data_IF_449116547050
#
_entry.id   IF_449116547050
#
_cell.length_a   1.000
_cell.length_b   1.000
_cell.length_c   1.000
_cell.angle_alpha   90.00
_cell.angle_beta   90.00
_cell.angle_gamma   90.00
#
_symmetry.space_group_name_H-M   'P 1'
#
loop_
_entity.id
_entity.type
_entity.pdbx_description
1 polymer ?
#
# COMPACT_ATOMS: atom_id res chain seq x y z
N UNK A 1 -3.74 -4.56 24.30
CA UNK A 1 -3.58 -3.07 24.01
C UNK A 1 -3.93 -2.90 22.16
N UNK A 2 -3.61 -3.99 21.47
CA UNK A 2 -4.28 -3.46 20.20
C UNK A 2 -5.61 -3.23 19.59
N UNK A 3 -6.64 -4.36 20.75
CA UNK A 3 -7.83 -4.75 20.33
C UNK A 3 -8.55 -3.16 20.86
N UNK A 4 -8.32 -2.63 21.65
CA UNK A 4 -8.98 -1.38 22.23
C UNK A 4 -8.10 -0.42 21.08
N UNK A 5 -7.31 -0.43 20.07
CA UNK A 5 -7.32 0.61 19.19
C UNK A 5 -7.89 0.58 18.33
N UNK A 6 -8.58 -0.94 17.70
CA UNK A 6 -9.33 -1.38 16.58
C UNK A 6 -10.74 -0.92 16.46
N UNK A 7 -11.26 -1.34 18.06
CA UNK A 7 -11.98 -1.04 18.45
C UNK A 7 -12.78 0.04 18.93
N UNK A 8 -12.27 1.30 19.86
CA UNK A 8 -12.37 2.57 19.61
C UNK A 8 -12.29 3.45 18.28
N UNK A 9 -11.60 3.12 17.33
CA UNK A 9 -12.02 3.91 15.69
C UNK A 9 -12.92 3.48 15.32
N UNK A 10 -13.83 2.47 15.28
CA UNK A 10 -15.34 1.99 14.65
C UNK A 10 -16.84 2.96 15.91
N UNK A 11 -15.97 2.78 16.62
CA UNK A 11 -17.58 3.70 17.83
C UNK A 11 -17.42 5.25 17.62
N UNK A 12 -16.47 6.07 16.23
CA UNK A 12 -16.17 7.12 16.55
C UNK A 12 -17.20 7.76 15.23
N UNK A 13 -18.09 8.14 15.32
CA UNK A 13 -19.14 9.02 14.72
C UNK A 13 -19.87 9.17 13.80
N UNK A 14 -21.10 8.65 13.51
CA UNK A 14 -22.15 9.03 13.06
C UNK A 14 -21.82 11.03 12.70
N UNK A 15 -21.01 12.18 12.36
CA UNK A 15 -21.82 13.00 12.45
C UNK A 15 -21.98 13.70 10.90
N UNK A 16 -22.55 13.61 9.78
CA UNK A 16 -22.90 14.34 8.71
C UNK A 16 -22.85 15.84 9.20
N UNK A 17 -22.15 16.50 8.67
CA UNK A 17 -22.26 18.59 8.26
C UNK A 17 -22.91 18.14 6.97
N UNK A 18 -24.00 18.12 6.74
CA UNK A 18 -24.88 19.32 5.66
C UNK A 18 -25.80 20.32 7.00
N UNK A 19 -25.37 21.36 7.33
CA UNK A 19 -26.42 22.35 7.66
C UNK A 19 -25.95 23.57 7.43
N UNK A 20 -26.41 23.99 6.43
CA UNK A 20 -26.76 25.59 6.45
C UNK A 20 -26.24 26.68 6.84
N UNK A 21 -25.69 27.00 5.47
CA UNK A 21 -24.89 28.74 5.40
C UNK A 21 -26.36 29.72 5.71
N UNK A 22 -26.92 30.29 6.99
CA UNK A 22 -27.97 31.02 7.39
C UNK A 22 -27.19 32.42 6.90
N UNK A 23 -27.76 33.52 5.42
CA UNK A 23 -27.46 34.56 5.01
C UNK A 23 -28.37 34.99 6.55
N UNK A 24 -27.25 36.42 7.46
CA UNK A 24 -27.79 37.37 8.10
C UNK A 24 -28.07 38.49 7.22
N UNK A 25 -28.74 39.20 6.96
CA UNK A 25 -28.68 40.99 6.49
C UNK A 25 -28.01 41.79 7.45
N UNK A 26 -26.78 42.47 6.69
CA UNK A 26 -26.39 44.02 7.50
C UNK A 26 -27.49 45.01 7.27
N UNK A 27 -27.92 45.02 8.73
CA UNK A 27 -28.45 46.58 9.09
C UNK A 27 -27.42 47.79 9.84
N UNK A 28 -27.41 49.05 8.83
CA UNK A 28 -26.99 50.08 9.52
C UNK A 28 -26.27 50.24 10.88
N UNK A 29 -25.07 50.16 10.59
CA UNK A 29 -24.40 51.70 11.53
C UNK A 29 -24.22 52.66 11.15
N UNK A 30 -24.58 54.25 11.80
CA UNK A 30 -25.01 55.44 11.45
C UNK A 30 -23.30 55.83 11.47
N UNK A 31 -23.23 56.89 10.64
CA UNK A 31 -21.79 57.88 10.51
C UNK A 31 -22.10 59.13 11.34
N UNK A 32 -21.00 59.40 12.41
CA UNK A 32 -20.91 60.77 13.00
C UNK A 32 -20.12 60.47 14.16
N UNK A 33 -18.99 60.71 14.00
CA UNK A 33 -18.07 61.77 14.97
C UNK A 33 -16.94 61.73 14.70
N UNK A 34 -16.49 62.70 14.28
CA UNK A 34 -14.68 62.92 14.33
C UNK A 34 -14.53 63.81 14.92
N UNK A 35 -13.07 63.29 15.76
CA UNK A 35 -12.59 64.56 16.58
C UNK A 35 -11.25 64.68 16.17
N UNK A 36 -11.44 65.87 15.83
CA UNK A 36 -9.50 66.73 15.14
C UNK A 36 -8.90 66.54 16.13
N UNK A 37 -7.27 66.28 14.82
CA UNK A 37 -5.63 66.21 15.36
C UNK A 37 -5.81 67.45 16.69
N UNK A 38 -5.09 67.49 17.32
CA UNK A 38 -4.58 68.28 18.59
C UNK A 38 -2.74 67.93 18.00
N UNK A 39 -2.57 69.31 17.27
CA UNK A 39 -1.19 69.68 17.32
C UNK A 39 -0.06 69.70 18.29
N UNK A 40 0.51 68.96 19.17
CA UNK A 40 1.30 68.80 20.16
C UNK A 40 2.73 69.72 19.45
N UNK A 41 3.46 70.51 19.79
CA UNK A 41 4.87 71.21 19.84
C UNK A 41 5.68 70.39 20.38
N UNK A 42 6.38 69.35 20.00
CA UNK A 42 7.67 68.90 20.62
C UNK A 42 9.14 70.00 20.30
N UNK A 43 9.50 70.70 21.19
CA UNK A 43 11.01 71.18 20.86
C UNK A 43 12.00 70.61 20.35
N UNK A 44 12.42 70.69 19.86
CA UNK A 44 13.47 69.86 19.02
C UNK A 44 14.72 70.23 20.01
N UNK A 45 15.04 69.27 20.79
CA UNK A 45 16.78 69.80 22.12
C UNK A 45 18.04 69.06 20.55
N UNK A 46 18.86 69.82 20.32
CA UNK A 46 20.29 69.49 19.68
C UNK A 46 20.33 68.45 20.07
N UNK A 47 21.21 67.27 19.94
CA UNK A 47 22.08 66.37 20.09
C UNK A 47 23.27 66.95 19.59
N UNK A 48 24.79 66.40 20.23
CA UNK A 48 26.02 66.92 19.27
C UNK A 48 26.57 65.76 18.50
N UNK A 49 26.73 66.09 17.22
CA UNK A 49 26.34 65.20 15.97
C UNK A 49 27.88 64.45 15.69
N UNK A 50 28.46 63.94 17.08
CA UNK A 50 29.33 62.94 17.29
C UNK A 50 29.33 61.89 18.01
N UNK A 51 27.98 62.15 18.35
CA UNK A 51 27.19 60.41 18.76
C UNK A 51 26.58 59.23 17.86
N UNK A 52 25.89 60.14 16.59
CA UNK A 52 25.45 59.45 16.02
C UNK A 52 25.93 58.51 15.12
N UNK A 53 27.57 58.79 14.72
CA UNK A 53 28.67 58.34 13.73
C UNK A 53 28.53 56.83 14.41
N UNK A 54 28.52 56.75 15.84
CA UNK A 54 29.03 55.37 16.44
C UNK A 54 27.98 54.40 16.46
N UNK A 55 26.61 54.86 16.69
CA UNK A 55 25.68 54.62 16.69
C UNK A 55 24.73 53.93 15.24
N UNK A 56 25.49 54.57 13.97
CA UNK A 56 24.92 53.71 12.85
C UNK A 56 26.23 52.62 12.57
N UNK A 57 27.51 52.78 12.86
CA UNK A 57 28.10 51.65 12.52
C UNK A 57 27.96 50.38 13.39
N UNK A 58 27.56 50.64 14.27
CA UNK A 58 27.05 49.05 15.04
C UNK A 58 26.12 48.42 14.78
N UNK A 59 24.99 49.36 13.68
CA UNK A 59 24.18 49.24 13.62
C UNK A 59 23.86 48.06 11.97
N UNK A 60 25.00 48.79 11.25
CA UNK A 60 25.03 48.22 9.95
C UNK A 60 26.19 46.75 10.23
N UNK A 61 27.21 46.96 11.27
CA UNK A 61 27.70 45.33 11.51
C UNK A 61 26.80 44.28 12.23
N UNK A 62 25.38 44.84 12.91
CA UNK A 62 24.66 43.72 13.55
C UNK A 62 23.71 43.52 12.10
N UNK A 63 23.77 44.33 11.46
CA UNK A 63 22.98 43.33 10.27
C UNK A 63 23.50 42.67 9.46
N UNK A 64 24.87 43.06 9.05
CA UNK A 64 25.35 42.14 8.08
C UNK A 64 26.12 40.62 8.67
N UNK A 65 25.54 40.46 10.47
CA UNK A 65 25.76 39.62 10.88
C UNK A 65 24.25 38.69 10.73
N UNK A 66 23.13 38.67 10.66
CA UNK A 66 22.35 38.26 10.47
C UNK A 66 21.48 37.91 8.94
N UNK A 67 22.53 38.35 7.87
CA UNK A 67 22.13 37.83 6.46
C UNK A 67 23.24 36.84 6.00
N UNK A 68 24.21 36.60 6.67
CA UNK A 68 25.15 35.72 6.71
C UNK A 68 24.70 33.76 7.16
N UNK A 69 23.41 33.91 7.38
CA UNK A 69 22.80 32.11 8.25
C UNK A 69 21.68 32.14 7.15
N UNK A 70 21.17 32.85 5.94
CA UNK A 70 20.23 31.85 5.53
C UNK A 70 20.35 31.58 3.88
N UNK A 71 21.45 30.69 4.04
CA UNK A 71 22.19 30.19 2.76
C UNK A 71 20.29 29.67 1.98
N UNK A 72 20.18 29.04 1.27
CA UNK A 72 18.64 29.03 0.54
C UNK A 72 18.77 27.53 1.32
N UNK A 73 17.76 27.48 2.13
CA UNK A 73 17.62 26.36 2.37
C UNK A 73 16.98 25.12 0.81
N UNK A 74 18.06 24.55 1.17
CA UNK A 74 17.76 23.40 -0.06
C UNK A 74 16.71 22.45 0.22
N UNK A 75 15.89 22.62 -1.06
CA UNK A 75 14.90 21.46 -0.82
C UNK A 75 15.19 20.40 -0.54
N UNK A 76 14.53 19.40 0.64
CA UNK A 76 14.76 18.44 0.86
C UNK A 76 14.22 17.43 -0.31
N UNK A 77 15.29 16.12 -0.73
CA UNK A 77 15.48 15.71 -1.96
C UNK A 77 14.03 14.71 -1.61
N UNK A 78 13.21 14.58 -2.95
CA UNK A 78 12.00 13.63 -2.09
C UNK A 78 11.90 12.74 -2.83
N UNK A 79 11.24 11.47 -2.55
CA UNK A 79 11.21 10.47 -3.35
C UNK A 79 9.66 9.83 -3.07
N UNK A 80 8.69 9.67 -4.15
CA UNK A 80 7.43 9.58 -4.39
C UNK A 80 7.07 8.19 -4.18
N UNK A 81 6.62 6.95 -3.65
CA UNK A 81 6.55 5.91 -3.92
C UNK A 81 4.64 5.36 -4.10
N UNK A 82 4.04 5.33 -4.71
CA UNK A 82 2.82 4.75 -5.30
C UNK A 82 2.93 3.15 -4.55
N UNK A 83 1.66 2.67 -4.44
CA UNK A 83 1.53 1.60 -3.03
C UNK A 83 0.34 1.37 -2.71
N UNK A 84 0.01 0.13 -2.31
CA UNK A 84 -1.45 -0.34 -1.88
C UNK A 84 -1.71 0.29 -0.04
N UNK A 85 -2.92 0.34 0.40
CA UNK A 85 -3.40 0.55 1.55
C UNK A 85 -2.76 0.03 2.37
N UNK A 86 -3.04 -1.01 2.39
CA UNK A 86 -2.00 -1.82 3.80
C UNK A 86 -0.84 -1.91 3.68
N UNK A 87 -0.17 -1.73 2.74
CA UNK A 87 1.34 -1.29 2.95
C UNK A 87 1.69 0.05 3.77
N UNK A 88 1.17 1.05 3.57
CA UNK A 88 0.88 2.04 4.31
C UNK A 88 0.24 2.44 5.33
N UNK A 89 -0.48 1.35 6.10
CA UNK A 89 -1.60 1.43 7.02
C UNK A 89 -0.32 1.47 8.64
N UNK A 90 -1.30 2.25 9.73
CA UNK A 90 -0.06 2.19 10.70
C UNK A 90 0.24 0.81 11.41
N UNK A 91 -0.13 -0.17 10.88
CA UNK A 91 0.30 -1.41 11.49
C UNK A 91 0.91 -2.19 9.96
N UNK A 92 1.17 -1.56 8.55
CA UNK A 92 1.64 -2.29 7.62
C UNK A 92 3.44 -1.92 7.92
N UNK A 93 3.90 -2.08 6.85
CA UNK A 93 5.43 -1.79 6.50
C UNK A 93 5.81 -0.31 6.50
N UNK A 94 4.97 0.37 5.99
CA UNK A 94 5.30 1.46 5.57
C UNK A 94 5.59 2.48 6.31
N UNK A 95 5.19 2.62 7.28
CA UNK A 95 6.03 3.57 8.42
C UNK A 95 7.23 3.58 9.27
N UNK A 96 7.67 2.06 9.22
CA UNK A 96 9.15 2.03 9.45
C UNK A 96 9.75 1.31 8.19
N UNK A 97 9.72 1.30 7.38
CA UNK A 97 10.12 1.96 5.60
C UNK A 97 10.84 2.99 5.51
N UNK A 98 9.34 3.93 5.54
CA UNK A 98 9.92 5.67 5.49
C UNK A 98 10.76 6.07 6.54
N UNK A 99 10.69 5.75 7.79
CA UNK A 99 11.77 6.03 9.09
C UNK A 99 12.71 5.73 8.70
N UNK A 100 13.09 4.35 8.36
CA UNK A 100 14.76 3.67 7.96
C UNK A 100 14.68 4.33 6.38
N UNK A 101 14.32 4.54 5.46
CA UNK A 101 14.98 5.00 4.42
C UNK A 101 15.44 6.40 4.53
N UNK A 102 14.31 7.26 5.40
CA UNK A 102 14.63 8.42 5.56
C UNK A 102 15.77 9.23 5.88
N UNK A 103 16.27 8.41 7.37
CA UNK A 103 17.59 8.41 7.81
C UNK A 103 18.96 8.02 6.88
N UNK A 104 18.73 7.31 6.72
CA UNK A 104 19.86 6.65 5.11
C UNK A 104 19.59 7.50 4.61
N UNK A 105 19.03 8.51 3.61
CA UNK A 105 19.15 9.05 2.52
C UNK A 105 19.34 11.23 3.04
N UNK A 106 18.82 10.76 4.16
CA UNK A 106 18.59 12.42 4.29
C UNK A 106 17.41 13.15 4.01
N UNK A 107 16.41 12.46 2.96
CA UNK A 107 15.45 12.82 1.94
C UNK A 107 14.17 12.60 2.85
N UNK A 108 13.61 13.07 2.00
CA UNK A 108 11.97 12.45 2.39
C UNK A 108 11.52 11.56 1.36
N UNK A 109 10.81 10.33 1.88
CA UNK A 109 9.90 9.77 1.30
C UNK A 109 8.40 9.64 1.56
N UNK A 110 7.67 9.97 0.09
CA UNK A 110 6.20 9.96 0.21
C UNK A 110 5.30 8.96 -0.04
N UNK A 111 4.67 7.96 0.46
CA UNK A 111 3.64 7.06 0.12
C UNK A 111 2.32 7.50 -0.66
N UNK A 112 1.88 6.87 -1.67
CA UNK A 112 0.69 7.48 -2.06
C UNK A 112 0.09 6.38 -2.21
N UNK A 113 -0.86 5.86 -1.56
CA UNK A 113 -2.04 4.63 -1.62
C UNK A 113 -3.16 4.69 -2.65
N UNK A 114 -3.26 3.36 -3.10
CA UNK A 114 -4.94 2.82 -3.60
C UNK A 114 -5.47 1.90 -3.02
N UNK A 115 -6.49 1.47 -3.51
CA UNK A 115 -6.59 -0.20 -3.03
C UNK A 115 -5.66 -0.95 -2.63
N UNK A 116 -5.20 -1.33 -3.98
CA UNK A 116 -4.64 -2.68 -4.33
C UNK A 116 -3.59 -2.42 -5.31
N UNK A 117 -3.21 -3.75 -5.70
CA UNK A 117 -1.81 -3.98 -6.92
C UNK A 117 -2.36 -3.34 -8.17
N UNK A 118 -3.42 -4.06 -8.62
CA UNK A 118 -4.52 -4.14 -10.18
C UNK A 118 -4.99 -2.87 -9.78
N UNK A 119 -5.30 -2.01 -9.03
CA UNK A 119 -5.50 -0.46 -8.95
C UNK A 119 -4.94 0.16 -9.37
N UNK A 120 -3.20 0.28 -8.66
CA UNK A 120 -2.10 0.79 -9.09
C UNK A 120 -1.82 0.34 -10.01
N UNK A 121 -1.60 -0.47 -11.11
CA UNK A 121 -1.12 -0.11 -12.77
C UNK A 121 -2.02 0.43 -13.28
N UNK A 122 -3.89 0.09 -12.79
CA UNK A 122 -4.50 0.88 -13.63
C UNK A 122 -4.81 2.64 -13.51
N UNK A 123 -4.50 3.00 -12.27
CA UNK A 123 -4.09 4.33 -11.79
C UNK A 123 -2.94 4.91 -12.15
N UNK A 124 -1.25 3.95 -12.68
CA UNK A 124 -0.02 4.79 -13.70
C UNK A 124 -0.63 4.56 -14.94
N UNK A 125 -1.42 3.67 -15.47
CA UNK A 125 -2.02 3.95 -16.96
C UNK A 125 -2.66 5.01 -17.50
N UNK A 126 -3.57 5.02 -16.20
CA UNK A 126 -4.52 6.94 -16.55
C UNK A 126 -4.13 7.82 -16.15
N UNK A 127 -2.76 8.00 -15.81
CA UNK A 127 -1.79 8.80 -15.06
C UNK A 127 -0.90 9.07 -16.34
N UNK A 128 -0.24 7.88 -16.97
CA UNK A 128 0.22 8.07 -17.96
C UNK A 128 2.01 8.44 -18.07
N UNK A 129 2.59 9.56 -18.79
CA UNK A 129 3.73 10.05 -18.63
C UNK A 129 4.02 11.18 -17.59
N UNK A 130 2.16 11.74 -17.28
CA UNK A 130 2.40 12.76 -16.40
C UNK A 130 2.20 12.32 -14.63
N UNK A 131 2.38 10.70 -14.69
CA UNK A 131 2.47 10.45 -13.11
C UNK A 131 3.23 10.71 -12.47
N UNK A 132 2.94 11.09 -10.97
CA UNK A 132 4.05 11.47 -9.90
C UNK A 132 4.78 10.45 -9.03
N UNK A 133 4.47 9.12 -9.39
CA UNK A 133 5.18 8.45 -8.86
C UNK A 133 6.76 8.19 -9.51
N UNK A 134 7.79 8.15 -8.23
CA UNK A 134 9.23 7.36 -8.79
C UNK A 134 8.83 6.52 -9.21
N UNK A 135 8.38 5.86 -7.67
CA UNK A 135 8.45 4.17 -7.53
C UNK A 135 7.05 3.78 -7.98
N UNK A 136 6.44 2.79 -8.55
CA UNK A 136 5.63 1.56 -7.79
C UNK A 136 5.53 0.21 -6.98
N UNK A 137 5.18 0.08 -5.61
CA UNK A 137 5.83 -0.45 -5.15
C UNK A 137 4.31 -1.43 -4.66
N UNK A 138 4.23 -2.47 -5.27
CA UNK A 138 3.27 -3.62 -4.89
C UNK A 138 2.31 -4.10 -5.96
N UNK A 139 3.08 -4.22 -7.06
CA UNK A 139 2.69 -4.89 -8.26
C UNK A 139 3.22 -6.28 -8.32
N UNK A 140 2.53 -6.90 -8.77
CA UNK A 140 2.97 -8.59 -8.83
C UNK A 140 3.37 -9.60 -10.25
N UNK A 141 4.31 -10.48 -10.16
CA UNK A 141 4.50 -10.86 -11.45
C UNK A 141 3.75 -11.40 -12.65
N UNK A 142 2.02 -11.05 -12.24
CA UNK A 142 1.22 -11.43 -13.01
C UNK A 142 1.01 -10.49 -13.82
N UNK A 143 1.39 -9.05 -13.10
CA UNK A 143 1.13 -7.66 -13.84
C UNK A 143 2.14 -7.32 -14.47
N UNK A 144 3.84 -7.71 -14.70
CA UNK A 144 5.03 -7.60 -15.01
C UNK A 144 4.64 -7.39 -16.48
N UNK A 145 4.39 -8.27 -17.10
CA UNK A 145 4.77 -8.12 -18.63
C UNK A 145 3.45 -6.94 -19.03
N UNK A 146 2.36 -6.59 -18.40
CA UNK A 146 1.36 -5.70 -18.74
C UNK A 146 2.15 -4.60 -18.50
N UNK A 147 2.90 -3.84 -17.19
CA UNK A 147 2.87 -2.67 -16.95
C UNK A 147 4.23 -2.80 -17.59
N UNK A 148 5.30 -3.38 -18.20
CA UNK A 148 6.35 -2.88 -19.44
C UNK A 148 5.60 -2.75 -20.38
N UNK A 149 4.59 -3.12 -21.26
CA UNK A 149 4.14 -3.09 -22.24
C UNK A 149 3.72 -1.35 -22.61
N UNK A 150 3.09 -0.83 -21.14
CA UNK A 150 2.89 0.52 -21.23
C UNK A 150 3.97 1.25 -21.56
N UNK A 151 5.44 0.64 -21.79
CA UNK A 151 6.48 1.95 -21.65
C UNK A 151 6.76 2.90 -20.46
N UNK A 152 5.64 2.77 -19.85
CA UNK A 152 6.08 3.76 -18.17
C UNK A 152 6.71 3.68 -17.13
N UNK A 153 7.31 2.14 -17.78
CA UNK A 153 8.69 2.00 -16.54
C UNK A 153 9.91 2.00 -17.19
N UNK A 154 10.96 1.96 -16.26
CA UNK A 154 12.44 2.02 -16.32
C UNK A 154 13.15 0.72 -16.12
N UNK A 155 14.35 0.28 -16.76
CA UNK A 155 14.87 -0.48 -16.35
C UNK A 155 16.16 0.13 -14.69
N UNK A 156 15.84 -0.92 -13.68
CA UNK A 156 16.21 -0.33 -12.37
C UNK A 156 17.47 -0.02 -12.08
N UNK A 157 18.47 -0.71 -12.86
CA UNK A 157 20.08 -0.40 -12.96
C UNK A 157 20.53 -1.13 -11.56
N UNK A 158 19.66 -1.18 -10.41
CA UNK A 158 20.15 -1.55 -8.74
C UNK A 158 21.07 -2.99 -8.60
N UNK A 159 21.45 -2.68 -8.29
CA UNK A 159 22.28 -4.53 -7.71
C UNK A 159 21.28 -5.19 -6.57
N UNK A 160 20.73 -6.04 -6.95
CA UNK A 160 19.68 -6.71 -6.31
C UNK A 160 20.62 -8.52 -5.73
N UNK A 161 20.70 -8.29 -4.69
CA UNK A 161 20.46 -10.13 -3.82
C UNK A 161 19.29 -10.49 -3.37
N UNK A 162 18.39 -11.39 -4.22
CA UNK A 162 17.07 -11.92 -3.82
C UNK A 162 17.20 -13.31 -4.06
N UNK A 163 16.40 -14.04 -3.54
CA UNK A 163 15.98 -15.05 -3.14
C UNK A 163 14.12 -15.66 -3.27
N UNK A 164 13.42 -15.62 -4.37
CA UNK A 164 12.06 -16.17 -4.78
C UNK A 164 12.07 -17.34 -4.75
N UNK A 165 10.88 -17.78 -5.21
CA UNK A 165 10.65 -19.11 -5.51
C UNK A 165 10.53 -19.08 -6.96
N UNK A 166 11.46 -20.04 -7.86
CA UNK A 166 11.93 -19.84 -9.41
C UNK A 166 13.16 -19.19 -9.73
N UNK A 167 13.73 -18.34 -9.05
CA UNK A 167 14.72 -17.37 -8.94
C UNK A 167 14.11 -16.07 -9.67
N UNK A 168 14.94 -15.38 -9.84
CA UNK A 168 14.72 -13.56 -10.36
C UNK A 168 15.56 -13.10 -11.44
N UNK A 169 14.91 -12.60 -12.55
CA UNK A 169 16.27 -12.51 -13.89
C UNK A 169 15.23 -11.08 -14.09
N UNK A 170 14.38 -10.59 -13.69
CA UNK A 170 13.78 -9.24 -14.65
C UNK A 170 14.93 -7.97 -14.08
N UNK A 171 14.75 -7.01 -15.51
CA UNK A 171 15.67 -6.22 -15.32
C UNK A 171 15.12 -4.72 -15.27
N UNK A 172 13.66 -4.72 -15.15
CA UNK A 172 12.89 -3.59 -14.71
C UNK A 172 12.07 -3.61 -13.66
N UNK A 173 11.79 -4.44 -12.72
CA UNK A 173 11.21 -4.98 -11.84
C UNK A 173 11.56 -5.75 -10.53
N UNK A 174 11.97 -5.34 -9.30
CA UNK A 174 12.89 -6.07 -8.35
C UNK A 174 11.97 -6.47 -7.08
N UNK A 175 11.75 -8.03 -6.47
CA UNK A 175 11.05 -8.30 -5.79
C UNK A 175 11.31 -7.74 -4.40
N UNK A 176 10.73 -7.77 -4.00
CA UNK A 176 10.58 -7.64 -1.90
C UNK A 176 9.89 -8.36 -1.22
N UNK A 177 8.75 -9.24 -1.04
CA UNK A 177 8.12 -10.38 -0.79
C UNK A 177 7.78 -10.95 -1.40
N UNK A 178 7.33 -12.30 -1.42
CA UNK A 178 6.25 -13.64 -1.55
C UNK A 178 6.19 -14.23 -0.84
N UNK A 179 4.43 -14.90 -1.38
CA UNK A 179 3.96 -15.71 -0.58
C UNK A 179 2.70 -16.52 -1.76
N UNK A 180 1.83 -17.41 -1.01
CA UNK A 180 1.20 -17.98 -2.04
C UNK A 180 -0.62 -18.17 -1.11
N UNK A 181 -1.39 -17.90 -2.17
CA UNK A 181 -2.58 -17.36 -2.06
C UNK A 181 -3.44 -19.00 -1.25
N UNK A 182 -4.03 -18.50 -0.44
CA UNK A 182 -5.10 -19.56 -0.11
C UNK A 182 -6.22 -18.96 0.60
N UNK A 183 -7.35 -20.20 0.92
CA UNK A 183 -8.26 -19.99 1.33
C UNK A 183 -8.06 -19.69 3.13
N UNK A 184 -8.41 -18.68 4.07
CA UNK A 184 -8.04 -18.59 5.03
C UNK A 184 -9.33 -18.84 5.95
N UNK A 185 -9.30 -19.72 6.80
CA UNK A 185 -10.66 -20.05 7.37
C UNK A 185 -10.67 -19.77 8.85
N UNK A 186 -11.58 -19.71 9.82
CA UNK A 186 -12.08 -19.35 11.20
C UNK A 186 -12.33 -21.10 11.66
N UNK A 187 -11.04 -21.77 12.04
CA UNK A 187 -11.73 -23.19 12.60
C UNK A 187 -12.85 -23.24 13.72
N UNK A 188 -12.74 -22.51 14.35
CA UNK A 188 -14.23 -22.49 15.44
C UNK A 188 -15.68 -22.23 14.37
N UNK A 189 -15.56 -21.62 13.38
CA UNK A 189 -16.87 -21.70 12.70
C UNK A 189 -16.98 -23.07 11.22
N UNK A 190 -15.86 -22.84 10.78
CA UNK A 190 -15.78 -24.33 9.67
C UNK A 190 -14.61 -25.73 10.07
N UNK A 191 -15.00 -26.26 10.74
CA UNK A 191 -14.45 -27.55 11.17
C UNK A 191 -13.66 -28.70 10.31
N UNK A 192 -14.30 -28.55 9.26
CA UNK A 192 -13.80 -29.44 7.59
C UNK A 192 -13.19 -28.35 6.38
N UNK A 193 -12.46 -27.46 6.56
CA UNK A 193 -12.05 -26.81 5.42
C UNK A 193 -11.65 -27.58 4.23
N UNK A 194 -12.13 -27.07 3.44
CA UNK A 194 -11.74 -27.61 1.49
C UNK A 194 -10.37 -27.57 1.56
N UNK A 195 -10.59 -28.90 0.69
CA UNK A 195 -8.73 -29.74 0.46
C UNK A 195 -8.52 -29.48 -0.77
N UNK A 196 -9.55 -28.68 -1.86
CA UNK A 196 -9.14 -28.75 -3.08
C UNK A 196 -10.00 -27.50 -3.94
N UNK A 197 -9.69 -27.09 -4.48
CA UNK A 197 -10.67 -26.03 -5.61
C UNK A 197 -11.78 -26.58 -5.77
N UNK A 198 -12.01 -27.92 -5.84
CA UNK A 198 -13.05 -28.41 -6.16
C UNK A 198 -14.25 -28.33 -5.20
N UNK A 199 -13.22 -29.21 -3.85
CA UNK A 199 -14.44 -28.98 -2.54
C UNK A 199 -14.93 -27.60 -2.52
N UNK A 200 -13.82 -26.75 -2.26
CA UNK A 200 -14.71 -24.90 -1.98
C UNK A 200 -15.87 -24.67 -3.28
N UNK A 201 -15.51 -25.14 -4.24
CA UNK A 201 -16.61 -24.76 -5.52
C UNK A 201 -17.86 -25.28 -5.41
N UNK A 202 -18.01 -26.52 -5.37
CA UNK A 202 -18.94 -27.82 -4.79
C UNK A 202 -19.58 -27.92 -3.38
N UNK A 203 -18.77 -27.61 -2.14
CA UNK A 203 -18.88 -27.61 -0.92
C UNK A 203 -20.41 -26.65 -0.79
N UNK A 204 -20.57 -27.03 0.56
CA UNK A 204 -22.34 -26.67 0.89
C UNK A 204 -22.17 -24.50 0.60
N UNK A 205 -23.09 -24.23 -0.17
CA UNK A 205 -23.11 -23.01 -0.23
C UNK A 205 -23.74 -21.94 1.10
N UNK A 206 -24.22 -22.42 1.99
CA UNK A 206 -24.00 -21.68 3.85
C UNK A 206 -22.48 -21.39 3.94
N UNK A 207 -21.38 -22.25 3.54
CA UNK A 207 -20.39 -21.68 3.87
C UNK A 207 -19.66 -20.61 3.47
N UNK A 208 -19.69 -19.63 3.82
CA UNK A 208 -19.65 -18.23 2.99
C UNK A 208 -18.33 -18.43 3.05
N UNK A 209 -17.56 -16.98 1.66
CA UNK A 209 -16.24 -16.79 1.53
C UNK A 209 -16.58 -15.33 0.71
N UNK A 210 -15.32 -14.38 1.78
CA UNK A 210 -15.23 -13.29 0.82
C UNK A 210 -13.84 -13.51 0.57
N UNK A 211 -14.54 -12.95 -1.24
CA UNK A 211 -13.31 -12.55 -2.23
C UNK A 211 -12.81 -11.13 -2.78
N UNK A 212 -11.62 -10.76 -3.25
CA UNK A 212 -11.76 -9.68 -3.98
C UNK A 212 -11.88 -9.86 -5.63
N UNK A 213 -12.09 -8.80 -6.18
CA UNK A 213 -12.39 -7.97 -7.41
C UNK A 213 -11.14 -8.34 -8.10
N UNK A 214 -10.73 -9.13 -9.27
CA UNK A 214 -9.77 -9.04 -10.11
C UNK A 214 -9.39 -7.89 -11.10
N UNK A 215 -10.38 -7.21 -11.04
CA UNK A 215 -9.94 -5.97 -11.49
C UNK A 215 -9.35 -4.75 -10.85
N UNK A 216 -8.68 -4.64 -9.38
CA UNK A 216 -8.50 -3.94 -8.32
C UNK A 216 -7.90 -4.25 -7.40
N UNK A 217 -7.70 -6.17 -7.55
CA UNK A 217 -6.96 -6.53 -6.44
C UNK A 217 -6.15 -7.56 -6.47
N UNK A 218 -4.65 -7.72 -6.29
CA UNK A 218 -4.03 -8.72 -6.95
C UNK A 218 -4.40 -10.51 -6.20
N UNK A 219 -4.59 -10.23 -4.88
CA UNK A 219 -5.69 -11.65 -4.58
C UNK A 219 -6.77 -11.79 -5.57
N UNK A 220 -7.90 -11.07 -5.89
CA UNK A 220 -8.99 -10.76 -6.45
C UNK A 220 -8.16 -11.63 -7.69
N UNK A 221 -7.28 -11.20 -8.43
CA UNK A 221 -6.72 -11.66 -9.78
C UNK A 221 -5.81 -12.99 -9.28
N UNK A 222 -5.37 -13.01 -8.60
CA UNK A 222 -4.64 -14.45 -8.19
C UNK A 222 -5.50 -15.50 -8.05
N UNK A 223 -6.84 -15.22 -7.34
CA UNK A 223 -8.14 -16.31 -7.49
C UNK A 223 -8.22 -16.68 -9.05
N UNK A 224 -8.26 -15.71 -9.61
CA UNK A 224 -9.00 -15.90 -10.90
C UNK A 224 -7.88 -16.77 -11.74
N UNK A 225 -6.79 -16.35 -11.53
CA UNK A 225 -5.48 -17.17 -12.30
C UNK A 225 -5.63 -18.65 -11.47
N UNK A 226 -5.67 -18.33 -10.65
CA UNK A 226 -5.51 -20.46 -9.67
C UNK A 226 -6.90 -21.29 -9.79
N UNK A 227 -8.04 -20.41 -10.14
CA UNK A 227 -8.92 -20.76 -10.73
C UNK A 227 -9.26 -21.47 -12.12
N UNK A 228 -8.79 -20.52 -13.40
CA UNK A 228 -8.45 -20.68 -14.89
C UNK A 228 -7.27 -21.84 -14.53
N UNK A 229 -5.84 -22.09 -13.78
CA UNK A 229 -4.80 -22.71 -13.89
C UNK A 229 -5.67 -24.51 -13.70
N UNK A 230 -6.58 -24.48 -12.62
CA UNK A 230 -7.43 -25.92 -12.76
C UNK A 230 -8.19 -26.19 -13.33
N UNK A 231 -9.12 -25.26 -13.40
CA UNK A 231 -10.39 -25.37 -14.56
C UNK A 231 -10.00 -25.42 -15.78
N UNK A 232 -9.10 -24.42 -16.35
CA UNK A 232 -8.75 -24.40 -18.27
C UNK A 232 -10.33 -23.89 -18.31
N UNK A 233 -10.71 -24.37 -19.33
CA UNK A 233 -11.84 -23.53 -20.39
C UNK A 233 -13.09 -23.99 -19.09
N UNK A 234 -13.01 -24.62 -18.69
CA UNK A 234 -13.94 -24.33 -17.46
C UNK A 234 -14.37 -23.76 -16.75
N UNK A 235 -13.37 -22.89 -15.79
CA UNK A 235 -13.54 -21.72 -15.25
C UNK A 235 -14.71 -21.23 -14.68
N UNK A 236 -15.51 -20.33 -16.11
CA UNK A 236 -17.03 -20.32 -15.93
C UNK A 236 -18.09 -20.76 -15.34
N UNK A 237 -17.74 -22.36 -15.39
CA UNK A 237 -18.64 -23.08 -15.04
C UNK A 237 -18.37 -23.22 -13.45
N UNK A 238 -17.27 -23.31 -12.55
CA UNK A 238 -17.10 -23.27 -11.66
C UNK A 238 -17.39 -21.68 -10.89
N UNK A 239 -16.52 -21.11 -11.62
CA UNK A 239 -17.64 -19.48 -10.96
C UNK A 239 -18.64 -19.51 -11.00
N UNK A 240 -19.42 -19.53 -11.70
CA UNK A 240 -20.62 -20.20 -11.56
C UNK A 240 -21.93 -20.81 -10.36
N UNK A 241 -21.15 -21.80 -9.73
CA UNK A 241 -21.00 -22.59 -8.32
C UNK A 241 -20.46 -22.04 -7.17
N UNK A 242 -18.87 -21.41 -7.67
CA UNK A 242 -18.75 -20.51 -6.41
C UNK A 242 -19.19 -19.75 -6.48
N UNK A 243 -20.01 -18.97 -6.85
CA UNK A 243 -20.96 -18.07 -6.91
C UNK A 243 -21.76 -17.79 -5.85
N UNK A 244 -22.31 -18.76 -6.00
CA UNK A 244 -23.48 -18.87 -4.31
C UNK A 244 -23.07 -18.93 -2.87
N UNK A 245 -21.69 -19.06 -2.77
CA UNK A 245 -20.57 -19.32 -1.48
C UNK A 245 -20.42 -17.81 -1.33
N UNK A 246 -20.19 -17.07 -2.21
CA UNK A 246 -19.37 -15.92 -2.08
C UNK A 246 -20.49 -15.11 -1.36
N UNK A 247 -19.97 -14.39 -0.40
CA UNK A 247 -20.65 -13.20 0.56
C UNK A 247 -20.69 -12.19 0.43
N UNK A 248 -19.29 -11.60 -0.20
CA UNK A 248 -19.25 -9.94 -0.83
C UNK A 248 -17.81 -10.01 -1.95
N UNK A 249 -17.94 -9.44 -2.54
CA UNK A 249 -16.42 -9.10 -3.49
C UNK A 249 -16.00 -7.71 -3.23
N UNK A 250 -15.20 -7.60 -2.33
CA UNK A 250 -14.44 -6.22 -2.07
C UNK A 250 -13.06 -6.19 -3.15
N UNK A 251 -13.09 -3.96 -3.24
CA UNK A 251 -12.29 -3.62 -4.03
C UNK A 251 -10.81 -3.54 -3.53
N UNK A 252 -10.51 -4.38 -2.24
CA UNK A 252 -9.09 -4.50 -1.98
C UNK A 252 -9.22 -5.48 -1.03
N UNK A 253 -8.02 -6.24 -0.53
CA UNK A 253 -7.55 -7.05 0.75
C UNK A 253 -8.30 -6.59 1.90
N UNK A 254 -7.75 -5.33 2.54
CA UNK A 254 -7.97 -5.20 3.57
C UNK A 254 -9.13 -5.35 4.26
N UNK A 255 -10.49 -4.82 3.49
CA UNK A 255 -11.83 -5.05 3.52
C UNK A 255 -12.27 -6.31 3.62
N UNK A 256 -11.42 -7.03 2.28
CA UNK A 256 -12.32 -8.46 3.02
C UNK A 256 -11.06 -9.01 4.23
N UNK A 257 -10.60 -9.17 4.33
CA UNK A 257 -9.85 -9.45 5.67
C UNK A 257 -10.61 -9.34 6.84
N UNK A 258 -10.36 -7.92 6.80
CA UNK A 258 -11.59 -6.96 8.30
C UNK A 258 -12.63 -7.40 7.92
N UNK A 259 -14.08 -7.65 7.02
CA UNK A 259 -15.10 -8.93 7.30
C UNK A 259 -14.93 -9.90 8.01
N UNK A 260 -13.85 -10.63 7.24
CA UNK A 260 -13.64 -12.16 7.67
C UNK A 260 -13.10 -12.58 9.04
N UNK A 261 -12.51 -11.23 10.07
CA UNK A 261 -11.98 -11.18 11.22
C UNK A 261 -12.81 -10.83 12.30
N UNK A 262 -14.07 -9.80 11.40
CA UNK A 262 -15.43 -9.72 12.14
C UNK A 262 -16.23 -11.15 12.34
N UNK A 263 -16.29 -11.85 11.56
CA UNK A 263 -16.66 -13.03 11.58
C UNK A 263 -18.03 -13.20 10.57
N UNK A 264 -18.05 -12.21 9.80
CA UNK A 264 -19.18 -12.07 8.78
C UNK A 264 -19.15 -13.30 8.20
N UNK A 265 -18.18 -14.15 7.23
CA UNK A 265 -18.12 -15.27 6.31
C UNK A 265 -16.69 -16.05 7.74
N UNK A 266 -17.01 -17.23 7.36
CA UNK A 266 -16.29 -18.42 7.98
C UNK A 266 -15.07 -18.34 6.75
N UNK A 267 -14.53 -17.92 5.89
CA UNK A 267 -13.42 -17.73 5.16
C UNK A 267 -13.43 -16.50 4.26
N UNK A 268 -12.09 -16.70 3.82
CA UNK A 268 -11.27 -15.69 3.08
C UNK A 268 -10.50 -15.75 2.25
N UNK A 269 -10.42 -15.14 1.12
CA UNK A 269 -8.95 -15.19 -0.04
C UNK A 269 -8.52 -14.35 0.76
N UNK A 270 -7.08 -15.41 1.29
CA UNK A 270 -5.66 -14.42 1.51
C UNK A 270 -4.46 -14.98 1.31
N UNK A 271 -3.55 -15.39 2.47
CA UNK A 271 -2.52 -16.09 1.78
C UNK A 271 -2.36 -17.34 2.77
N UNK A 272 -1.45 -18.10 2.46
CA UNK A 272 -0.99 -19.29 3.40
C UNK A 272 -0.26 -18.71 4.55
N UNK A 273 0.23 -17.33 4.65
CA UNK A 273 1.03 -16.30 5.92
C UNK A 273 0.17 -15.81 6.67
N UNK A 274 -1.12 -15.84 6.26
CA UNK A 274 -2.15 -14.87 6.89
C UNK A 274 -2.32 -15.40 8.48
N UNK A 275 -1.80 -16.85 8.73
CA UNK A 275 -2.21 -17.48 10.06
C UNK A 275 -0.86 -16.94 11.15
N UNK A 276 -0.20 -16.81 10.44
CA UNK A 276 1.44 -16.30 11.47
C UNK A 276 0.91 -14.83 12.06
N UNK A 277 0.44 -13.45 11.78
CA UNK A 277 -0.40 -12.88 12.09
C UNK A 277 -0.97 -12.99 13.60
N UNK A 278 -2.11 -14.00 13.67
CA UNK A 278 -2.76 -14.38 14.41
C UNK A 278 -2.08 -15.07 15.59
N UNK A 279 -1.25 -15.71 14.81
CA UNK A 279 -0.17 -16.46 15.90
C UNK A 279 0.66 -15.50 16.93
N UNK A 280 0.99 -14.49 16.17
CA UNK A 280 1.78 -13.55 16.93
C UNK A 280 1.30 -12.08 17.99
N UNK A 281 0.71 -12.07 17.03
CA UNK A 281 0.00 -10.30 17.55
C UNK A 281 -1.40 -10.73 18.63
N UNK A 282 -1.75 -12.13 17.65
CA UNK A 282 -3.64 -12.40 18.90
C UNK A 282 -3.13 -13.31 19.70
N UNK A 283 -1.61 -14.10 19.48
CA UNK A 283 -1.97 -15.51 20.46
C UNK A 283 -2.88 -16.42 20.05
N UNK A 284 -3.25 -16.57 18.80
CA UNK A 284 -4.16 -17.45 18.48
C UNK A 284 -3.73 -18.72 17.43
N UNK A 285 -4.20 -19.74 17.20
CA UNK A 285 -4.56 -20.54 15.98
C UNK A 285 -5.77 -20.57 15.64
N UNK A 286 -6.49 -20.05 15.52
CA UNK A 286 -7.67 -20.10 15.88
C UNK A 286 -7.86 -20.16 13.80
N UNK A 287 -7.23 -19.15 13.54
CA UNK A 287 -7.46 -18.93 11.77
C UNK A 287 -6.40 -19.65 11.13
N UNK A 288 -6.91 -20.47 9.90
CA UNK A 288 -5.37 -21.12 9.78
C UNK A 288 -5.91 -20.89 7.86
N UNK A 289 -5.34 -21.28 7.07
CA UNK A 289 -5.40 -21.35 5.77
C UNK A 289 -5.43 -22.97 5.41
N UNK A 290 -6.57 -23.16 4.23
CA UNK A 290 -6.60 -24.76 3.89
C UNK A 290 -5.19 -25.30 2.64
N UNK A 291 -5.11 -26.08 2.72
CA UNK A 291 -4.18 -26.85 1.54
C UNK A 291 -4.92 -27.43 0.75
N UNK A 292 -4.54 -27.14 -0.53
CA UNK A 292 -5.19 -27.76 -1.60
C UNK A 292 -4.51 -28.73 -2.31
N UNK A 293 -4.82 -29.66 -3.10
CA UNK A 293 -4.44 -30.77 -3.61
C UNK A 293 -3.67 -30.56 -4.83
N UNK A 294 -4.19 -29.91 -5.53
CA UNK A 294 -4.06 -28.88 -6.91
C UNK A 294 -2.86 -28.14 -7.07
N UNK A 295 -2.29 -27.70 -5.39
CA UNK A 295 -1.61 -26.86 -5.32
C UNK A 295 -1.84 -25.26 -5.37
N UNK A 296 -1.07 -24.29 -4.89
CA UNK A 296 -1.46 -23.08 -4.67
C UNK A 296 -0.95 -22.25 -5.40
N UNK A 297 -1.71 -20.88 -5.32
CA UNK A 297 -0.95 -19.63 -6.80
C UNK A 297 0.22 -19.00 -6.13
N UNK A 298 1.60 -18.75 -6.95
CA UNK A 298 2.39 -17.94 -6.04
C UNK A 298 2.21 -16.64 -6.06
N UNK A 299 2.36 -15.97 -5.69
CA UNK A 299 2.33 -14.38 -5.98
C UNK A 299 3.98 -13.63 -5.45
N UNK A 300 4.52 -13.26 -6.23
CA UNK A 300 5.51 -12.18 -5.95
C UNK A 300 5.42 -11.00 -5.92
N UNK A 301 5.53 -10.30 -5.06
CA UNK A 301 5.36 -8.49 -5.11
C UNK A 301 6.95 -8.35 -5.79
N UNK A 302 6.54 -7.12 -6.38
CA UNK A 302 7.52 -6.18 -7.18
C UNK A 302 7.54 -4.67 -6.84
N UNK A 303 8.75 -4.04 -7.15
CA UNK A 303 8.71 -2.71 -7.22
C UNK A 303 9.00 -2.56 -8.60
N UNK A 304 9.14 -1.20 -9.23
CA UNK A 304 9.70 -0.64 -10.29
C UNK A 304 9.82 1.05 -10.25
N UNK A 305 10.70 1.24 -11.35
CA UNK A 305 11.19 3.11 -11.34
C UNK A 305 10.12 3.01 -12.37
N UNK A 306 9.57 4.18 -12.49
CA UNK A 306 9.12 5.04 -13.46
C UNK A 306 9.49 5.62 -14.57
N UNK A 307 9.54 5.74 -15.64
CA UNK A 307 10.36 6.23 -16.12
C UNK A 307 10.08 8.01 -16.28
N UNK A 308 9.18 8.53 -15.35
CA UNK A 308 9.80 9.77 -14.55
C UNK A 308 10.61 9.72 -13.14
N UNK A 309 10.75 8.91 -12.78
CA UNK A 309 10.95 8.20 -11.72
C UNK A 309 13.08 7.57 -12.00
N UNK A 310 12.62 7.44 -13.21
CA UNK A 310 14.28 7.82 -13.38
C UNK A 310 14.76 8.76 -13.71
N UNK A 311 14.41 9.54 -13.58
CA UNK A 311 15.46 11.10 -13.31
C UNK A 311 15.87 11.27 -11.90
N UNK A 312 15.39 11.14 -10.83
CA UNK A 312 15.21 10.73 -9.47
C UNK A 312 16.65 9.86 -8.39
N UNK A 313 17.39 10.38 -8.34
CA UNK A 313 18.50 9.54 -7.79
C UNK A 313 18.00 8.40 -6.93
N UNK A 314 16.98 8.95 -6.23
CA UNK A 314 17.03 8.38 -4.75
C UNK A 314 16.09 7.23 -5.17
N UNK A 315 15.56 7.01 -6.43
CA UNK A 315 14.73 5.98 -6.95
C UNK A 315 15.57 4.34 -6.87
N UNK A 316 16.35 4.57 -7.65
CA UNK A 316 17.53 3.50 -7.87
C UNK A 316 18.08 3.02 -6.16
N UNK A 317 18.01 3.83 -4.91
CA UNK A 317 18.88 3.99 -4.16
C UNK A 317 17.85 3.42 -3.25
N UNK A 318 16.51 3.65 -3.62
CA UNK A 318 15.69 3.43 -2.70
C UNK A 318 15.55 1.30 -2.92
N UNK A 319 15.74 1.02 -4.47
CA UNK A 319 15.23 -0.57 -4.41
C UNK A 319 16.50 -1.09 -4.14
N UNK A 320 17.45 -0.30 -4.17
CA UNK A 320 18.88 -1.39 -3.24
C UNK A 320 18.25 -1.85 -1.80
N UNK A 321 17.98 -0.21 -1.34
CA UNK A 321 17.65 -0.25 0.19
C UNK A 321 16.74 -1.07 0.40
N UNK A 322 15.93 -1.44 -0.82
CA UNK A 322 14.38 -2.11 -0.41
C UNK A 322 15.07 -3.67 -0.21
N UNK A 323 15.92 -4.38 -0.94
CA UNK A 323 16.55 -5.86 -1.37
C UNK A 323 17.64 -6.06 0.36
N UNK A 324 17.31 -4.74 1.16
CA UNK A 324 18.83 -5.06 2.14
C UNK A 324 18.13 -5.51 3.65
N UNK A 325 18.41 -5.63 4.74
CA UNK A 325 17.68 -6.10 5.34
C UNK A 325 17.29 -5.09 6.65
N UNK A 326 17.18 -3.88 6.59
CA UNK A 326 16.66 -2.94 7.04
C UNK A 326 15.01 -3.04 6.64
N UNK A 327 15.20 -2.84 5.04
CA UNK A 327 13.79 -3.29 4.23
C UNK A 327 12.98 -4.82 5.03
N UNK A 328 13.83 -5.55 4.27
CA UNK A 328 13.52 -6.98 4.94
C UNK A 328 13.04 -7.44 6.07
N UNK A 329 14.18 -7.18 7.23
CA UNK A 329 13.47 -7.48 8.34
C UNK A 329 12.29 -6.78 8.85
N UNK A 330 11.52 -5.79 8.28
CA UNK A 330 10.18 -5.81 8.34
C UNK A 330 9.00 -6.57 7.54
N UNK A 331 9.52 -6.93 6.73
CA UNK A 331 8.50 -7.44 6.03
C UNK A 331 7.42 -8.67 6.60
N UNK A 332 8.04 -9.32 7.36
CA UNK A 332 8.10 -10.96 8.08
C UNK A 332 6.16 -10.86 9.16
N UNK A 333 6.84 -9.37 9.54
CA UNK A 333 5.60 -9.04 11.02
C UNK A 333 4.77 -8.03 10.62
N UNK A 334 4.60 -7.77 9.68
CA UNK A 334 4.15 -6.18 9.50
C UNK A 334 3.77 -6.74 7.69
N UNK A 335 3.62 -6.90 6.91
CA UNK A 335 3.82 -7.36 5.68
C UNK A 335 2.86 -8.98 5.54
N UNK A 336 3.28 -9.67 6.63
CA UNK A 336 3.19 -10.89 7.04
C UNK A 336 3.76 -11.98 5.33
N UNK A 337 4.26 -11.62 4.69
CA UNK A 337 5.18 -12.36 3.85
C UNK A 337 6.22 -12.56 3.87
N UNK A 338 6.66 -13.45 3.07
CA UNK A 338 8.28 -13.92 2.95
C UNK A 338 9.11 -13.01 2.83
N UNK A 339 9.90 -12.56 3.26
CA UNK A 339 11.18 -11.77 2.49
C UNK A 339 11.94 -12.29 1.12
N UNK A 340 11.75 -11.12 0.33
CA UNK A 340 12.21 -11.53 -0.84
C UNK A 340 14.18 -11.30 -0.68
N UNK A 341 14.65 -10.47 0.07
CA UNK A 341 16.36 -10.56 0.10
C UNK A 341 16.47 -10.52 1.18
N UNK A 342 17.54 -10.52 2.05
CA UNK A 342 18.08 -10.93 2.92
C UNK A 342 17.69 -9.98 4.43
N UNK A 343 17.74 -11.17 4.96
CA UNK A 343 17.51 -10.57 6.69
C UNK A 343 18.41 -10.65 7.49
N UNK A 344 18.51 -9.74 8.44
CA UNK A 344 19.74 -9.63 9.72
C UNK A 344 19.12 -10.89 11.15
N UNK A 345 17.78 -10.88 10.76
CA UNK A 345 17.22 -11.39 11.86
C UNK A 345 16.48 -12.52 11.39
N UNK A 346 16.19 -13.48 12.20
CA UNK A 346 15.34 -14.84 11.34
C UNK A 346 14.18 -14.61 11.63
N UNK A 347 13.57 -16.17 11.06
CA UNK A 347 11.73 -15.44 10.92
C UNK A 347 11.17 -15.71 11.93
N UNK A 348 9.85 -15.10 12.49
CA UNK A 348 9.51 -15.57 13.73
C UNK A 348 9.44 -17.02 13.60
N UNK A 349 9.21 -18.05 14.40
CA UNK A 349 9.18 -19.51 14.40
C UNK A 349 7.75 -19.56 14.17
N UNK A 350 6.65 -18.87 13.80
CA UNK A 350 5.36 -18.95 13.91
C UNK A 350 5.30 -19.36 12.24
N UNK A 351 6.18 -18.81 11.59
CA UNK A 351 6.55 -19.23 10.08
C UNK A 351 6.64 -20.10 10.06
N UNK A 352 7.51 -21.23 10.84
CA UNK A 352 7.67 -22.98 10.86
C UNK A 352 6.18 -23.33 10.76
N UNK A 353 4.88 -23.22 11.38
CA UNK A 353 3.85 -23.84 11.40
C UNK A 353 2.68 -23.48 10.21
N UNK A 354 3.33 -23.01 9.41
CA UNK A 354 2.19 -22.49 8.34
C UNK A 354 2.36 -23.55 7.14
N UNK A 355 1.38 -23.54 6.28
CA UNK A 355 0.79 -24.28 5.23
C UNK A 355 1.96 -24.36 3.66
N UNK A 356 2.93 -24.67 3.91
CA UNK A 356 3.88 -25.55 2.40
C UNK A 356 3.05 -25.64 1.47
N UNK A 357 2.74 -24.87 0.58
CA UNK A 357 2.50 -25.33 -0.56
C UNK A 357 3.21 -26.44 -1.22
N UNK A 358 2.31 -28.06 -1.80
CA UNK A 358 2.94 -29.13 -2.27
C UNK A 358 3.58 -29.00 -3.59
N UNK A 359 2.74 -28.02 -4.12
CA UNK A 359 2.73 -27.54 -6.28
C UNK A 359 2.84 -26.34 -5.76
N UNK A 360 3.16 -25.43 -6.50
CA UNK A 360 3.33 -24.18 -6.92
C UNK A 360 2.74 -23.95 -8.01
N UNK A 361 1.62 -23.18 -8.66
CA UNK A 361 0.71 -22.85 -9.13
C UNK A 361 1.32 -21.62 -10.00
N UNK A 362 1.99 -21.24 -11.34
CA UNK A 362 2.07 -19.90 -11.82
C UNK A 362 2.19 -19.68 -13.34
N UNK A 363 1.52 -19.29 -13.98
CA UNK A 363 1.17 -18.80 -15.23
C UNK A 363 3.01 -17.82 -15.59
N UNK A 364 3.01 -17.55 -16.64
CA UNK A 364 3.83 -16.46 -17.36
C UNK A 364 3.13 -15.21 -17.28
N UNK A 365 4.37 -14.71 -17.02
CA UNK A 365 3.47 -13.07 -17.06
C UNK A 365 3.07 -12.49 -18.25
N UNK A 366 3.55 -13.33 -19.72
CA UNK A 366 3.10 -12.80 -20.83
C UNK A 366 2.12 -13.74 -21.39
N UNK A 367 1.95 -14.76 -21.03
CA UNK A 367 0.09 -15.97 -20.64
C UNK A 367 -0.55 -14.61 -20.31
N UNK A 368 -0.38 -14.24 -18.96
CA UNK A 368 -1.35 -13.59 -18.07
C UNK A 368 -1.98 -11.87 -19.32
N UNK A 369 -0.73 -11.32 -19.11
CA UNK A 369 -0.73 -10.31 -20.44
C UNK A 369 -1.98 -10.33 -21.26
N UNK A 370 -1.82 -11.32 -22.37
CA UNK A 370 -2.27 -11.67 -23.45
C UNK A 370 -3.53 -12.54 -23.12
N UNK A 371 -4.07 -12.83 -21.92
CA UNK A 371 -5.51 -13.49 -21.66
C UNK A 371 -6.25 -12.67 -20.64
N UNK A 372 -5.38 -11.94 -19.72
CA UNK A 372 -6.07 -11.75 -18.74
C UNK A 372 -7.42 -10.96 -18.80
N UNK A 373 -7.50 -9.77 -19.72
CA UNK A 373 -8.92 -9.11 -20.19
C UNK A 373 -9.92 -10.27 -20.49
N UNK A 374 -9.69 -11.01 -21.14
CA UNK A 374 -10.25 -12.00 -21.70
C UNK A 374 -10.86 -13.04 -20.18
N UNK A 375 -10.22 -13.39 -19.28
CA UNK A 375 -10.69 -14.08 -18.42
C UNK A 375 -12.01 -12.94 -17.25
N UNK A 376 -11.07 -12.21 -17.31
CA UNK A 376 -11.95 -10.86 -16.19
C UNK A 376 -13.16 -10.65 -16.68
N UNK A 377 -13.50 -10.66 -18.10
CA UNK A 377 -14.74 -10.29 -18.57
C UNK A 377 -15.36 -11.77 -18.54
N UNK A 378 -15.32 -12.96 -18.99
CA UNK A 378 -15.77 -14.14 -18.50
C UNK A 378 -16.22 -14.50 -17.17
N UNK A 379 -14.83 -13.96 -15.65
CA UNK A 379 -15.52 -13.86 -14.50
C UNK A 379 -16.80 -13.10 -14.09
N UNK A 380 -16.66 -11.66 -15.19
CA UNK A 380 -18.02 -10.81 -14.84
C UNK A 380 -19.27 -11.13 -15.19
N UNK A 381 -19.27 -12.10 -16.66
CA UNK A 381 -20.18 -12.45 -17.46
C UNK A 381 -21.01 -13.14 -16.38
N UNK A 382 -20.47 -13.95 -15.17
CA UNK A 382 -20.62 -14.92 -14.43
C UNK A 382 -21.40 -14.38 -13.21
N UNK A 383 -20.52 -13.74 -12.41
CA UNK A 383 -20.56 -13.14 -10.90
C UNK A 383 -21.18 -11.89 -11.00
N UNK A 384 -21.80 -10.92 -12.61
CA UNK A 384 -22.51 -10.06 -12.26
C UNK A 384 -23.88 -10.38 -12.42
N UNK A 385 -24.31 -11.39 -12.74
CA UNK A 385 -25.90 -12.49 -12.88
C UNK A 385 -26.37 -12.69 -11.46
#
# INVERSE_FOLDING_TARGET
MLDAIFADRLRGNDANPLNLIRFVPAEGLDVSDNPTPQFLSMRTKEAPMRTLFYSLVSAVLLAASVLAGTGPASAQEKLTVYTYESFTADWGPGPAVKKAFEAECGCALDFVAVADGVALLNRVKLEGAATKADIVLGLDTNLTAEAKATGLFSPHGAVIDVNVPGGWSDDVFVPFDYGYFAVVYDSEKLKTPPKSLKELVEGDADEKIVIQDPRTSTPGLGLLLWMRSVYGDKAPEAWAKLKAKVLTVTPGWSEAYGLFTKGEAPMVLSYTTSPAYHMVAENTERYQAASFEEGEYLQIEVAGITTTGAKNPLAEKFLTFMTGPKFQDVIPETNWMFPAGKTDKPLNPAFDKLVKPTKTLLFSPEEVAANRKAWVDEWLSVMSK
#
